data_IF_825998303845
#
_entry.id   IF_825998303845
#
_cell.length_a   1.000
_cell.length_b   1.000
_cell.length_c   1.000
_cell.angle_alpha   90.00
_cell.angle_beta   90.00
_cell.angle_gamma   90.00
#
_symmetry.space_group_name_H-M   'P 1'
#
loop_
_entity.id
_entity.type
_entity.pdbx_description
1 polymer ?
#
# COMPACT_ATOMS: atom_id res chain seq x y z
N UNK A 1 -15.03 -6.72 -6.57
CA UNK A 1 -14.59 -7.93 -6.13
C UNK A 1 -13.90 -7.14 -4.67
N UNK A 2 -13.34 -6.50 -4.71
CA UNK A 2 -13.02 -4.98 -3.68
C UNK A 2 -13.63 -4.75 -2.75
N UNK A 3 -15.21 -3.90 -3.61
CA UNK A 3 -16.15 -3.82 -2.36
C UNK A 3 -16.81 -4.99 -1.53
N UNK A 4 -16.51 -6.06 -2.02
CA UNK A 4 -17.08 -7.13 -1.25
C UNK A 4 -16.12 -7.61 0.15
N UNK A 5 -15.00 -6.80 0.18
CA UNK A 5 -13.95 -6.79 0.83
C UNK A 5 -13.61 -5.66 1.59
N UNK A 6 -14.58 -5.15 1.76
CA UNK A 6 -14.89 -3.59 1.93
C UNK A 6 -13.65 -2.21 1.59
N UNK A 7 -13.47 -2.82 0.77
CA UNK A 7 -12.42 -1.68 0.31
C UNK A 7 -12.47 -0.61 -0.74
N UNK A 8 -12.66 0.50 -0.66
CA UNK A 8 -12.84 1.65 -1.42
C UNK A 8 -11.71 1.94 -2.46
N UNK A 9 -12.27 1.35 -3.31
CA UNK A 9 -11.05 1.55 -4.99
C UNK A 9 -11.40 3.52 -5.18
N UNK A 10 -9.97 3.44 -5.36
CA UNK A 10 -9.34 5.33 -5.40
C UNK A 10 -8.98 5.33 -6.89
N UNK A 11 -9.82 5.90 -7.89
CA UNK A 11 -9.05 6.09 -9.36
C UNK A 11 -8.81 7.33 -9.34
N UNK A 12 -7.42 7.88 -9.44
CA UNK A 12 -6.31 8.82 -9.38
C UNK A 12 -6.55 10.24 -10.71
N UNK A 13 -7.50 9.03 -11.90
CA UNK A 13 -8.02 9.76 -12.75
C UNK A 13 -9.37 10.78 -12.14
N UNK A 14 -9.92 10.71 -10.87
CA UNK A 14 -11.12 10.90 -10.90
C UNK A 14 -11.16 12.09 -9.98
N UNK A 15 -9.85 12.87 -9.68
CA UNK A 15 -10.03 13.81 -8.89
C UNK A 15 -9.08 14.79 -9.54
N UNK A 16 -9.89 16.06 -10.09
CA UNK A 16 -8.56 17.26 -10.34
C UNK A 16 -8.34 18.36 -9.83
N UNK A 17 -6.81 17.99 -9.49
CA UNK A 17 -6.59 19.32 -8.52
C UNK A 17 -5.58 20.12 -9.20
N UNK A 18 -5.34 21.11 -9.26
CA UNK A 18 -4.46 22.44 -9.70
C UNK A 18 -2.84 21.90 -9.40
N UNK A 19 -2.06 21.69 -10.37
CA UNK A 19 -0.85 22.38 -10.68
C UNK A 19 0.36 21.46 -9.91
N UNK A 20 0.05 20.08 -9.62
CA UNK A 20 0.44 19.10 -8.93
C UNK A 20 0.41 17.42 -8.83
N UNK A 21 0.26 17.17 -10.42
CA UNK A 21 -0.16 15.97 -10.55
C UNK A 21 0.54 14.51 -9.82
N UNK A 22 2.07 14.69 -9.98
CA UNK A 22 2.41 14.04 -8.99
C UNK A 22 2.67 13.70 -7.54
N UNK A 23 2.31 14.93 -7.13
CA UNK A 23 2.11 15.18 -5.52
C UNK A 23 0.97 14.51 -5.12
N UNK A 24 -0.16 14.72 -6.26
CA UNK A 24 -1.15 14.25 -5.78
C UNK A 24 -1.39 12.73 -5.51
N UNK A 25 -0.74 12.18 -6.60
CA UNK A 25 -0.56 10.77 -6.65
C UNK A 25 0.51 9.84 -5.57
N UNK A 26 1.54 10.38 -5.08
CA UNK A 26 2.40 10.25 -3.48
C UNK A 26 1.43 10.44 -2.87
N UNK A 27 0.26 11.44 -2.62
CA UNK A 27 -0.45 11.57 -1.52
C UNK A 27 -1.37 10.66 -1.55
N UNK A 28 -1.97 9.86 -2.64
CA UNK A 28 -2.87 8.81 -2.32
C UNK A 28 -2.50 7.70 -2.67
N UNK A 29 -0.65 7.32 -2.96
CA UNK A 29 -0.30 6.02 -2.64
C UNK A 29 -0.28 6.54 -1.15
N UNK A 30 0.41 7.12 -0.76
CA UNK A 30 0.75 7.03 0.53
C UNK A 30 -0.17 6.85 1.94
N UNK A 31 -1.76 7.56 1.32
CA UNK A 31 -2.60 7.08 1.75
C UNK A 31 -3.64 5.50 1.97
N UNK A 32 -2.98 4.68 1.07
CA UNK A 32 -3.47 3.61 0.31
C UNK A 32 -3.33 2.12 1.49
N UNK A 33 -3.48 1.38 1.56
CA UNK A 33 -2.57 0.13 1.85
C UNK A 33 -1.74 -0.68 0.67
N UNK A 34 -3.26 -0.26 -0.66
CA UNK A 34 -2.46 -1.46 -1.54
C UNK A 34 -2.97 -0.90 -3.00
N UNK A 35 -1.42 -0.65 -3.60
CA UNK A 35 -1.63 -0.36 -5.30
C UNK A 35 -1.67 -0.87 -5.82
N UNK A 36 -2.67 -1.19 -6.96
CA UNK A 36 -3.06 -2.23 -8.56
C UNK A 36 -2.52 -1.35 -9.28
N UNK A 37 -1.98 -1.89 -10.47
CA UNK A 37 -1.57 -1.51 -11.48
C UNK A 37 -2.06 -2.41 -12.56
N UNK A 38 -2.61 -2.11 -13.59
CA UNK A 38 -3.24 -2.79 -14.72
C UNK A 38 -2.50 -2.17 -15.95
N UNK A 39 -2.23 -3.44 -17.08
CA UNK A 39 -2.02 -3.60 -17.76
C UNK A 39 -2.20 -4.44 -18.91
N UNK A 40 -2.43 -3.32 -19.98
CA UNK A 40 -3.07 -4.15 -21.29
C UNK A 40 -2.24 -3.72 -22.31
N UNK A 41 -2.36 -4.60 -23.63
CA UNK A 41 -1.61 -5.03 -24.89
C UNK A 41 -2.03 -3.23 -25.93
N UNK A 42 -2.75 -2.58 -25.68
CA UNK A 42 -3.59 -1.28 -26.18
C UNK A 42 -3.46 0.07 -25.29
N UNK A 43 -2.54 -0.50 -23.70
CA UNK A 43 -2.34 0.57 -23.34
C UNK A 43 -1.07 1.06 -23.70
N UNK A 44 -0.83 2.57 -24.43
CA UNK A 44 0.69 2.92 -24.91
C UNK A 44 1.60 3.12 -23.76
N UNK A 45 3.31 2.56 -24.33
CA UNK A 45 4.10 2.86 -23.95
C UNK A 45 4.30 3.79 -22.57
N UNK A 46 4.00 4.67 -23.15
CA UNK A 46 4.76 6.24 -22.13
C UNK A 46 3.36 5.99 -21.13
N UNK A 47 1.92 5.66 -21.31
CA UNK A 47 0.97 5.39 -20.40
C UNK A 47 1.58 4.21 -19.39
N UNK A 48 2.03 3.09 -19.78
CA UNK A 48 2.66 2.11 -19.14
C UNK A 48 3.83 1.94 -17.97
N UNK A 49 4.71 3.41 -18.74
CA UNK A 49 5.71 3.47 -17.71
C UNK A 49 5.56 4.94 -16.18
N UNK A 50 4.21 5.29 -16.64
CA UNK A 50 3.85 6.01 -15.34
C UNK A 50 3.07 4.74 -14.55
N UNK A 51 2.26 3.75 -14.49
CA UNK A 51 1.79 2.81 -14.11
C UNK A 51 3.13 1.72 -13.15
N UNK A 52 4.32 1.74 -14.18
CA UNK A 52 5.34 1.25 -13.44
C UNK A 52 6.15 1.99 -12.32
N UNK A 53 6.54 3.31 -12.82
CA UNK A 53 6.49 4.57 -11.65
C UNK A 53 6.02 5.03 -10.56
N UNK A 54 4.29 4.35 -10.64
CA UNK A 54 3.61 4.24 -9.36
C UNK A 54 3.85 3.55 -8.78
N UNK A 55 4.08 1.79 -9.22
CA UNK A 55 3.84 1.11 -8.59
C UNK A 55 5.63 0.62 -7.77
N UNK A 56 6.50 0.95 -8.24
CA UNK A 56 7.72 1.30 -7.63
C UNK A 56 7.74 2.73 -6.33
N UNK A 57 7.17 3.57 -7.28
CA UNK A 57 6.89 4.36 -5.66
C UNK A 57 5.59 3.67 -4.41
N UNK A 58 4.82 3.16 -4.75
CA UNK A 58 4.25 2.05 -3.50
C UNK A 58 5.15 1.22 -2.94
N UNK A 59 5.47 -0.04 -3.37
CA UNK A 59 6.74 -0.49 -3.07
C UNK A 59 7.87 0.51 -2.19
N UNK A 60 8.51 0.89 -2.84
CA UNK A 60 9.15 2.00 -1.66
C UNK A 60 9.05 2.58 -0.59
N UNK A 61 7.21 2.80 -0.47
CA UNK A 61 6.61 3.33 0.39
C UNK A 61 6.26 2.16 0.97
N UNK A 62 7.03 0.72 1.14
CA UNK A 62 6.18 -0.13 1.30
C UNK A 62 4.97 -0.82 1.42
N UNK A 63 4.11 -0.38 0.25
CA UNK A 63 2.54 -0.45 0.30
C UNK A 63 2.58 -1.81 0.05
N UNK A 64 1.35 -2.64 -0.14
CA UNK A 64 1.31 -3.75 -0.76
C UNK A 64 1.17 -3.33 -2.07
N UNK A 65 1.23 -4.24 -3.20
CA UNK A 65 1.48 -3.78 -4.86
C UNK A 65 1.09 -5.25 -5.43
N UNK A 66 0.31 -4.91 -6.80
CA UNK A 66 -0.07 -6.27 -7.33
C UNK A 66 -0.03 -5.48 -8.78
N UNK A 67 0.16 -6.29 -9.67
CA UNK A 67 0.38 -6.04 -10.97
C UNK A 67 -0.95 -6.99 -11.60
N UNK A 68 -1.85 -6.26 -12.40
CA UNK A 68 -2.67 -7.00 -13.06
C UNK A 68 -2.04 -6.54 -14.81
N UNK A 69 -2.38 -7.63 -15.28
CA UNK A 69 -2.04 -8.02 -16.61
C UNK A 69 -3.25 -8.61 -17.88
N UNK A 70 -3.51 -8.31 -19.14
CA UNK A 70 -3.83 -8.98 -19.91
C UNK A 70 -3.28 -10.12 -20.69
N UNK A 71 -3.59 -11.06 -21.31
CA UNK A 71 -3.21 -12.63 -21.79
C UNK A 71 -1.66 -11.97 -22.82
N UNK A 72 -1.93 -10.42 -23.36
CA UNK A 72 -0.82 -10.63 -24.50
C UNK A 72 -0.37 -8.65 -24.25
N UNK A 73 -0.19 -8.58 -22.86
CA UNK A 73 1.03 -7.57 -22.50
C UNK A 73 2.19 -7.96 -21.90
N UNK A 74 3.01 -7.11 -22.69
CA UNK A 74 4.20 -7.42 -22.01
C UNK A 74 4.62 -6.42 -20.97
N UNK A 75 5.24 -7.24 -19.99
CA UNK A 75 5.59 -6.63 -18.35
C UNK A 75 7.32 -6.42 -18.73
N UNK A 76 7.76 -5.60 -18.31
CA UNK A 76 9.35 -5.59 -17.85
C UNK A 76 9.43 -6.83 -17.51
N UNK A 77 10.72 -7.50 -17.57
CA UNK A 77 11.60 -8.60 -17.04
C UNK A 77 11.34 -8.38 -15.35
N UNK A 78 11.56 -7.21 -14.64
CA UNK A 78 11.55 -6.86 -13.39
C UNK A 78 10.23 -7.81 -12.14
N UNK A 79 9.19 -6.82 -13.42
CA UNK A 79 7.61 -7.51 -12.71
C UNK A 79 6.93 -8.71 -13.02
N UNK A 80 8.35 -9.71 -13.63
CA UNK A 80 8.51 -11.11 -13.93
C UNK A 80 8.07 -11.63 -12.88
N UNK A 81 9.34 -11.18 -11.99
CA UNK A 81 9.91 -11.51 -10.61
C UNK A 81 8.60 -10.80 -9.12
N UNK A 82 7.66 -9.73 -9.69
CA UNK A 82 6.75 -9.31 -8.95
C UNK A 82 5.64 -10.13 -9.43
N UNK A 83 4.29 -10.28 -8.30
CA UNK A 83 3.46 -11.13 -8.10
C UNK A 83 2.63 -10.45 -9.15
N UNK A 84 2.63 -11.19 -10.14
CA UNK A 84 1.37 -10.81 -10.77
C UNK A 84 -0.03 -11.10 -11.16
N UNK A 85 -1.21 -11.24 -11.66
CA UNK A 85 -2.17 -11.45 -11.37
C UNK A 85 -2.53 -11.37 -13.30
N UNK A 86 -2.70 -12.36 -13.73
CA UNK A 86 -3.31 -12.38 -14.98
C UNK A 86 -4.72 -12.08 -14.97
N UNK A 87 -5.28 -10.93 -16.38
CA UNK A 87 -6.83 -11.04 -16.55
C UNK A 87 -7.29 -12.48 -17.68
N UNK A 88 -7.72 -13.67 -16.82
CA UNK A 88 -7.59 -14.52 -17.62
C UNK A 88 -8.92 -15.53 -17.36
N UNK A 89 -9.28 -17.02 -17.48
CA UNK A 89 -10.60 -16.98 -16.67
C UNK A 89 -10.51 -17.40 -15.24
N UNK A 90 -9.31 -17.43 -14.88
CA UNK A 90 -9.34 -17.95 -13.39
C UNK A 90 -8.70 -16.26 -12.85
N UNK A 91 -9.06 -15.22 -13.56
CA UNK A 91 -8.82 -13.73 -12.45
C UNK A 91 -9.85 -13.48 -11.23
N UNK A 92 -11.11 -14.78 -11.49
CA UNK A 92 -11.75 -13.76 -10.24
C UNK A 92 -11.14 -14.60 -9.07
N UNK A 93 -10.71 -15.98 -9.39
CA UNK A 93 -10.09 -16.62 -8.17
C UNK A 93 -8.74 -16.49 -7.68
N UNK A 94 -7.63 -15.97 -8.80
CA UNK A 94 -6.52 -15.78 -8.03
C UNK A 94 -6.56 -14.32 -7.57
N UNK A 95 -7.37 -13.37 -7.97
CA UNK A 95 -7.55 -11.82 -7.33
C UNK A 95 -8.50 -12.02 -6.05
N UNK A 96 -8.82 -13.11 -5.85
CA UNK A 96 -9.74 -13.14 -4.30
C UNK A 96 -8.52 -13.66 -3.05
N UNK A 97 -7.82 -14.67 -3.62
CA UNK A 97 -7.04 -15.42 -3.14
C UNK A 97 -5.72 -14.35 -2.70
N UNK A 98 -5.44 -13.49 -3.75
CA UNK A 98 -4.52 -12.09 -3.50
C UNK A 98 -5.44 -11.39 -2.24
N UNK A 99 -6.23 -11.13 -2.62
CA UNK A 99 -7.09 -10.32 -1.31
C UNK A 99 -7.31 -10.86 -0.26
N UNK A 100 -6.89 -12.00 0.04
CA UNK A 100 -7.24 -12.92 1.07
C UNK A 100 -5.73 -12.63 2.24
N UNK A 101 -4.93 -12.91 1.01
CA UNK A 101 -3.34 -12.82 1.91
C UNK A 101 -3.49 -11.51 2.50
N UNK A 102 -4.20 -10.58 2.35
CA UNK A 102 -3.61 -9.54 2.37
C UNK A 102 -3.74 -9.20 4.13
N UNK A 103 -5.08 -10.18 4.62
CA UNK A 103 -5.48 -9.94 5.52
C UNK A 103 -4.17 -10.48 7.00
N UNK A 104 -3.85 -11.72 6.22
CA UNK A 104 -2.50 -12.57 6.49
C UNK A 104 -1.27 -11.99 7.09
N UNK A 105 -1.09 -10.98 5.95
CA UNK A 105 0.00 -9.98 5.58
C UNK A 105 -0.52 -8.90 7.31
N UNK A 106 -1.71 -8.27 7.13
CA UNK A 106 -1.71 -7.77 8.33
C UNK A 106 -1.63 -8.15 9.63
N UNK A 107 -2.01 -9.44 9.81
CA UNK A 107 -1.47 -10.00 10.97
C UNK A 107 -0.11 -10.18 11.39
N UNK A 108 0.63 -10.52 10.29
CA UNK A 108 2.09 -10.90 9.79
C UNK A 108 2.73 -9.21 10.52
N UNK A 109 2.40 -8.11 9.85
CA UNK A 109 3.01 -6.93 10.85
C UNK A 109 2.56 -6.54 11.80
N UNK A 110 1.30 -6.89 12.43
CA UNK A 110 1.17 -6.59 14.14
C UNK A 110 2.33 -7.61 14.60
N UNK A 111 2.43 -8.65 14.61
CA UNK A 111 3.61 -9.88 14.92
C UNK A 111 4.73 -9.19 14.97
N UNK A 112 5.21 -8.39 13.53
CA UNK A 112 6.78 -7.86 13.80
C UNK A 112 6.78 -6.77 14.54
N UNK A 113 5.16 -5.86 14.51
CA UNK A 113 5.67 -4.98 15.24
C UNK A 113 5.77 -4.93 16.95
N UNK A 114 5.39 -5.74 17.50
CA UNK A 114 5.42 -6.73 19.01
C UNK A 114 7.01 -7.23 19.42
N UNK A 115 7.35 -7.36 18.24
CA UNK A 115 8.72 -7.93 18.03
C UNK A 115 9.88 -7.28 18.44
N UNK A 116 9.11 -5.35 18.01
CA UNK A 116 10.22 -4.30 18.01
C UNK A 116 10.47 -3.96 19.01
N UNK A 117 10.79 -4.04 20.32
CA UNK A 117 10.77 -3.49 21.47
C UNK A 117 11.65 -2.34 21.45
N UNK A 118 12.87 -2.54 20.41
CA UNK A 118 14.15 -1.35 20.64
C UNK A 118 13.71 -0.44 19.65
N UNK A 119 12.74 -0.07 18.51
CA UNK A 119 12.58 0.53 17.62
C UNK A 119 11.62 0.83 17.39
N UNK A 120 11.15 1.89 18.25
CA UNK A 120 9.47 2.08 18.02
C UNK A 120 8.53 2.77 16.92
N UNK A 121 10.05 3.49 16.27
CA UNK A 121 9.28 4.16 14.96
C UNK A 121 9.10 3.01 13.83
N UNK A 122 9.75 1.77 14.08
CA UNK A 122 9.41 0.77 12.78
C UNK A 122 8.41 0.24 13.06
N UNK A 123 8.21 -0.06 14.46
CA UNK A 123 7.25 -1.14 15.32
C UNK A 123 5.78 0.07 14.89
N UNK A 124 5.85 1.38 14.61
CA UNK A 124 4.41 2.23 14.38
C UNK A 124 4.67 2.26 12.65
N UNK A 125 5.36 2.13 12.07
CA UNK A 125 5.12 1.58 10.65
C UNK A 125 4.57 0.51 10.15
N UNK A 126 4.25 -0.43 11.13
CA UNK A 126 4.02 -2.08 10.84
C UNK A 126 2.74 -1.74 11.04
N UNK A 127 2.67 -1.14 12.49
CA UNK A 127 1.44 -0.86 12.63
C UNK A 127 0.47 -0.25 12.28
N UNK A 128 1.20 0.99 11.70
CA UNK A 128 0.43 1.82 10.47
C UNK A 128 -0.14 0.69 9.28
N UNK A 129 0.46 0.21 8.85
CA UNK A 129 0.55 -0.74 7.21
C UNK A 129 -1.01 -1.76 7.60
N UNK A 130 0.06 -2.34 8.84
CA UNK A 130 -1.56 -3.13 9.72
C UNK A 130 -2.73 -2.96 9.28
N UNK A 131 -2.64 -1.95 10.02
CA UNK A 131 -4.34 -1.02 10.31
C UNK A 131 -4.93 -0.28 8.64
N UNK A 132 -4.05 -0.08 8.15
CA UNK A 132 -4.18 0.40 6.43
C UNK A 132 -5.04 -0.96 5.82
N UNK A 133 -4.61 -2.46 6.12
CA UNK A 133 -4.75 -3.37 5.21
C UNK A 133 -6.33 -4.08 5.89
N UNK A 134 -6.28 -4.17 7.44
CA UNK A 134 -7.30 -4.31 8.14
C UNK A 134 -8.55 -3.43 8.50
N UNK A 135 -8.18 -2.32 8.67
CA UNK A 135 -8.99 -1.39 9.47
C UNK A 135 -9.01 -1.02 10.88
N UNK A 136 -8.37 -2.26 11.63
CA UNK A 136 -8.71 -2.68 13.17
C UNK A 136 -8.38 -1.20 14.04
N UNK A 137 -9.25 -0.64 14.36
CA UNK A 137 -8.60 1.00 15.38
C UNK A 137 -7.93 0.16 16.36
N UNK A 138 -7.72 -0.99 17.00
CA UNK A 138 -6.95 -1.29 18.00
C UNK A 138 -5.46 -1.47 17.62
N UNK A 139 -5.14 -1.43 16.54
CA UNK A 139 -3.61 -1.37 16.23
C UNK A 139 -3.07 0.37 16.10
N UNK A 140 -4.07 1.36 15.60
CA UNK A 140 -3.92 2.77 15.71
C UNK A 140 -3.58 3.61 17.65
N UNK A 141 -4.27 2.65 18.27
CA UNK A 141 -4.47 2.93 20.02
C UNK A 141 -3.00 2.18 20.15
N UNK A 142 -3.06 0.74 19.87
CA UNK A 142 -1.68 0.25 20.23
C UNK A 142 -0.27 0.85 19.80
N UNK A 143 -0.05 2.09 18.73
CA UNK A 143 0.97 2.52 17.86
C UNK A 143 0.81 4.16 18.99
N UNK A 144 -0.26 4.52 19.49
CA UNK A 144 -0.66 5.16 20.28
C UNK A 144 0.44 5.26 21.76
N UNK A 145 0.31 4.04 22.36
CA UNK A 145 0.89 3.60 23.21
C UNK A 145 2.23 3.26 23.13
N UNK A 146 2.54 2.67 22.09
CA UNK A 146 4.20 2.76 22.06
C UNK A 146 4.88 4.47 21.44
N UNK A 147 3.94 5.10 20.78
CA UNK A 147 4.74 6.62 21.23
C UNK A 147 4.87 7.31 22.43
N UNK A 148 3.83 6.94 23.10
CA UNK A 148 3.74 7.67 24.21
C UNK A 148 5.21 7.33 25.32
N UNK A 149 5.36 5.71 25.30
CA UNK A 149 6.18 4.99 26.11
C UNK A 149 7.29 5.67 25.61
N UNK A 150 7.53 5.46 24.31
CA UNK A 150 8.88 6.23 23.58
C UNK A 150 9.30 7.66 23.68
N UNK A 151 8.34 8.42 24.02
CA UNK A 151 8.48 9.73 24.51
C UNK A 151 9.03 10.77 23.21
N UNK A 152 7.86 10.13 22.50
CA UNK A 152 8.30 10.60 21.15
C UNK A 152 7.17 11.69 20.87
N UNK A 153 6.32 12.01 21.50
CA UNK A 153 5.65 13.41 21.53
C UNK A 153 6.35 14.04 22.36
N UNK A 154 7.70 14.13 22.53
CA UNK A 154 9.08 15.47 23.56
C UNK A 154 9.55 16.07 22.10
N UNK A 155 10.16 14.70 21.18
CA UNK A 155 10.79 15.10 20.28
C UNK A 155 10.43 15.73 19.18
N UNK A 156 10.51 16.90 19.17
CA UNK A 156 10.35 18.13 18.16
C UNK A 156 9.46 17.79 17.67
N UNK A 157 7.93 18.54 17.34
CA UNK A 157 7.35 18.82 16.80
C UNK A 157 6.74 19.01 15.47
N UNK A 158 7.73 18.63 14.76
CA UNK A 158 8.48 18.57 13.28
C UNK A 158 8.88 17.32 12.82
N UNK A 159 9.42 16.27 13.55
CA UNK A 159 10.27 15.13 13.10
C UNK A 159 9.22 14.09 12.22
N UNK A 160 9.49 13.42 11.74
CA UNK A 160 9.29 12.62 10.59
C UNK A 160 8.44 11.61 11.73
N UNK A 161 9.18 11.53 12.62
CA UNK A 161 8.61 10.02 13.86
C UNK A 161 6.68 10.40 14.54
N UNK A 162 6.73 11.30 14.39
CA UNK A 162 5.37 11.84 15.12
C UNK A 162 4.58 12.01 14.01
N UNK A 163 4.86 12.50 12.82
CA UNK A 163 3.95 12.19 11.76
C UNK A 163 3.55 10.63 11.15
N UNK A 164 4.76 9.73 11.31
CA UNK A 164 4.44 8.32 11.07
C UNK A 164 3.29 7.93 12.02
N UNK A 165 3.27 8.36 13.30
CA UNK A 165 2.04 7.77 14.15
C UNK A 165 1.07 8.32 14.06
N UNK A 166 0.86 9.47 13.62
CA UNK A 166 -0.65 10.03 13.62
C UNK A 166 -1.69 9.95 12.78
N UNK A 167 -1.31 8.65 12.00
CA UNK A 167 -2.65 7.72 11.11
C UNK A 167 -4.00 7.15 11.84
#
# INVERSE_FOLDING_TARGET
MCKKQDYRVIDAGSKVTGRDFLLKIWRLIAATPLSIGVCHEDIPSTTQANIYYEIGVAQALGKETLLIKSPAAKVPSDFIRTEYVEFDKNFSSNFASFLKSLSEQADHYETVADQLDRNPILAIDYLKRAFLISGDKRLRKKAQEIAHAAGLENRAKNSVELLAATF
#
